data_IF_834386194325
#
_entry.id   IF_834386194325
#
_cell.length_a   1.000
_cell.length_b   1.000
_cell.length_c   1.000
_cell.angle_alpha   90.00
_cell.angle_beta   90.00
_cell.angle_gamma   90.00
#
_symmetry.space_group_name_H-M   'P 1'
#
loop_
_entity.id
_entity.type
_entity.pdbx_description
1 polymer ?
#
# COMPACT_ATOMS: atom_id res chain seq x y z
N UNK A 1 10.63 -18.22 16.65
CA UNK A 1 10.26 -17.89 15.50
C UNK A 1 10.87 -16.68 15.30
N UNK A 2 11.09 -16.46 13.97
CA UNK A 2 11.11 -14.80 13.26
C UNK A 2 10.35 -15.16 11.89
N UNK A 3 9.95 -13.49 12.04
CA UNK A 3 8.80 -12.99 10.70
C UNK A 3 10.13 -12.21 9.93
N UNK A 4 10.06 -12.32 8.80
CA UNK A 4 10.63 -11.22 7.75
C UNK A 4 9.87 -10.64 7.18
N UNK A 5 9.59 -9.50 7.31
CA UNK A 5 8.63 -8.64 6.22
C UNK A 5 9.63 -8.16 4.81
N UNK A 6 9.15 -9.21 4.05
CA UNK A 6 9.83 -9.17 2.85
C UNK A 6 8.78 -8.09 1.69
N UNK A 7 8.80 -7.72 0.62
CA UNK A 7 7.83 -6.91 -0.32
C UNK A 7 7.88 -6.98 -1.56
N UNK A 8 6.72 -7.00 -2.40
CA UNK A 8 6.61 -6.91 -3.50
C UNK A 8 7.17 -5.91 -4.55
N UNK A 9 8.00 -4.94 -3.50
CA UNK A 9 8.98 -4.21 -4.63
C UNK A 9 9.88 -5.43 -5.80
N UNK A 10 10.18 -6.35 -4.31
CA UNK A 10 11.57 -6.95 -4.79
C UNK A 10 11.21 -7.51 -6.14
N UNK A 11 10.31 -7.93 -6.98
CA UNK A 11 9.96 -7.92 -8.21
C UNK A 11 10.17 -7.60 -9.07
N UNK A 12 9.60 -6.03 -9.29
CA UNK A 12 10.68 -4.85 -10.23
C UNK A 12 9.65 -4.36 -10.71
N UNK A 13 8.23 -5.11 -11.01
CA UNK A 13 7.09 -4.77 -12.21
C UNK A 13 6.78 -4.92 -13.25
N UNK A 14 7.51 -6.06 -14.01
CA UNK A 14 7.82 -5.62 -15.44
C UNK A 14 6.71 -6.50 -15.93
N UNK A 15 6.16 -7.17 -15.63
CA UNK A 15 5.05 -8.06 -16.62
C UNK A 15 4.03 -8.08 -15.43
N UNK A 16 2.59 -8.02 -16.57
CA UNK A 16 1.45 -8.24 -16.05
C UNK A 16 1.09 -9.31 -15.74
N UNK A 17 1.62 -10.35 -15.24
CA UNK A 17 1.35 -11.34 -14.61
C UNK A 17 2.01 -11.87 -12.91
N UNK A 18 0.25 -12.57 -12.77
CA UNK A 18 0.59 -12.74 -11.14
C UNK A 18 2.06 -13.21 -10.60
N UNK A 19 2.47 -12.31 -9.80
CA UNK A 19 3.54 -12.55 -8.86
C UNK A 19 3.36 -13.37 -7.67
N UNK A 20 4.00 -14.53 -7.42
CA UNK A 20 4.38 -15.53 -6.49
C UNK A 20 5.84 -15.74 -5.78
N UNK A 21 5.82 -16.53 -5.00
CA UNK A 21 7.21 -17.24 -3.74
C UNK A 21 8.28 -17.38 -5.20
N UNK A 22 7.46 -18.07 -6.05
CA UNK A 22 8.73 -18.82 -7.64
C UNK A 22 9.07 -17.66 -8.36
N UNK A 23 8.37 -16.60 -8.23
CA UNK A 23 8.44 -15.60 -9.46
C UNK A 23 10.28 -14.96 -9.30
N UNK A 24 10.89 -14.36 -10.42
CA UNK A 24 12.54 -13.52 -10.31
C UNK A 24 11.71 -12.51 -9.54
N UNK A 25 13.12 -12.00 -8.55
CA UNK A 25 13.46 -10.58 -8.36
C UNK A 25 14.02 -9.97 -8.92
N UNK A 26 13.81 -8.68 -9.55
CA UNK A 26 14.23 -8.07 -10.23
C UNK A 26 14.20 -6.53 -9.42
N UNK A 27 15.44 -6.08 -7.94
CA UNK A 27 14.71 -4.78 -7.66
C UNK A 27 15.08 -3.64 -8.18
N UNK A 28 14.43 -2.37 -8.20
CA UNK A 28 14.52 -1.39 -8.96
C UNK A 28 14.52 -0.28 -7.85
N UNK A 29 15.17 -0.53 -6.73
CA UNK A 29 15.28 0.59 -5.89
C UNK A 29 16.23 0.31 -4.82
N UNK A 30 16.92 1.02 -3.93
CA UNK A 30 18.04 0.52 -2.81
C UNK A 30 17.13 0.15 -1.79
N UNK A 31 15.86 0.99 -1.33
CA UNK A 31 14.58 -0.72 -0.42
C UNK A 31 14.45 -1.83 -1.27
N UNK A 32 14.33 -2.04 -2.41
CA UNK A 32 13.69 -3.63 -3.28
C UNK A 32 14.71 -3.89 -2.91
N UNK A 33 16.18 -3.74 -3.05
CA UNK A 33 17.66 -4.61 -3.23
C UNK A 33 18.10 -5.36 -1.48
N UNK A 34 17.78 -3.97 -0.61
CA UNK A 34 17.49 -4.49 1.03
C UNK A 34 16.61 -5.34 1.11
N UNK A 35 15.44 -5.13 0.94
CA UNK A 35 14.70 -6.36 0.88
C UNK A 35 14.59 -7.75 0.12
N UNK A 36 15.07 -7.99 -0.65
CA UNK A 36 16.34 -9.13 -1.38
C UNK A 36 16.96 -9.68 -0.56
N UNK A 37 17.93 -8.89 -0.11
CA UNK A 37 19.30 -9.39 0.69
C UNK A 37 18.34 -10.32 2.09
N UNK A 38 17.87 -9.14 2.48
CA UNK A 38 16.91 -9.64 4.18
C UNK A 38 16.31 -10.70 3.85
N UNK A 39 15.53 -10.85 2.37
CA UNK A 39 14.87 -12.23 2.11
C UNK A 39 15.60 -13.37 2.13
N UNK A 40 16.41 -13.50 1.39
CA UNK A 40 17.55 -14.64 1.23
C UNK A 40 18.35 -14.61 2.45
N UNK A 41 18.64 -13.91 3.22
CA UNK A 41 19.21 -14.46 4.58
C UNK A 41 18.50 -14.83 5.72
N UNK A 42 16.98 -14.71 5.30
CA UNK A 42 15.96 -15.58 6.34
C UNK A 42 16.04 -16.72 5.67
N UNK A 43 15.75 -16.97 4.26
CA UNK A 43 15.99 -18.46 4.09
C UNK A 43 17.28 -18.61 4.41
N UNK A 44 18.26 -18.27 4.32
CA UNK A 44 19.46 -19.06 4.70
C UNK A 44 19.68 -19.43 5.39
N UNK A 45 19.26 -18.68 6.91
CA UNK A 45 19.22 -19.01 8.25
C UNK A 45 18.00 -20.45 8.34
N UNK A 46 16.95 -20.48 7.99
CA UNK A 46 15.91 -21.43 7.65
C UNK A 46 16.35 -22.82 7.51
N UNK A 47 17.24 -22.67 6.35
CA UNK A 47 18.05 -24.09 5.59
C UNK A 47 19.09 -24.63 6.22
N UNK A 48 20.28 -23.40 6.66
CA UNK A 48 21.10 -24.05 7.03
C UNK A 48 21.33 -24.10 9.00
N UNK A 49 20.23 -23.82 9.95
CA UNK A 49 20.28 -23.60 10.95
C UNK A 49 19.20 -24.31 11.51
N UNK A 50 18.41 -24.75 10.63
CA UNK A 50 16.73 -25.13 10.90
C UNK A 50 16.10 -24.17 11.80
N UNK A 51 16.43 -22.93 11.88
CA UNK A 51 15.33 -21.89 12.73
C UNK A 51 13.92 -21.72 12.09
N UNK A 52 13.35 -21.32 12.92
CA UNK A 52 11.87 -21.36 12.30
C UNK A 52 11.82 -19.78 12.07
N UNK A 53 11.95 -19.41 10.54
CA UNK A 53 12.58 -18.04 9.89
C UNK A 53 11.44 -18.04 8.33
N UNK A 54 10.17 -17.12 8.63
CA UNK A 54 9.37 -17.08 7.54
C UNK A 54 9.02 -15.59 6.72
N UNK A 55 9.18 -15.76 5.81
CA UNK A 55 8.82 -14.70 4.87
C UNK A 55 7.87 -14.32 4.51
N UNK A 56 7.25 -13.45 4.58
CA UNK A 56 5.96 -12.66 4.14
C UNK A 56 6.07 -11.34 2.99
N UNK A 57 5.87 -11.69 1.82
CA UNK A 57 6.02 -10.99 0.87
C UNK A 57 4.68 -10.37 0.62
N UNK A 58 4.93 -9.01 1.19
CA UNK A 58 3.30 -7.84 1.11
C UNK A 58 3.55 -7.52 0.07
N UNK A 59 1.97 -7.48 -0.79
CA UNK A 59 2.00 -6.26 -1.85
C UNK A 59 1.37 -5.31 -0.79
N UNK A 60 1.07 -4.18 -1.51
CA UNK A 60 0.65 -3.27 -0.98
C UNK A 60 -0.68 -2.90 0.28
N UNK A 61 -0.27 -2.73 1.58
CA UNK A 61 -1.19 -3.25 2.57
C UNK A 61 -1.71 -1.66 3.15
N UNK A 62 -3.11 -0.88 2.72
CA UNK A 62 -3.36 0.09 3.09
C UNK A 62 -4.54 0.14 4.10
N UNK A 63 -4.21 1.69 5.12
CA UNK A 63 -5.14 1.42 6.16
C UNK A 63 -5.50 2.91 6.14
N UNK A 64 -6.32 3.80 7.24
CA UNK A 64 -6.38 4.78 7.81
C UNK A 64 -5.19 5.27 8.88
N UNK A 65 -4.75 4.29 9.27
CA UNK A 65 -2.70 4.50 9.82
C UNK A 65 -1.68 4.59 8.93
N UNK A 66 -1.95 4.26 7.66
CA UNK A 66 -0.89 4.61 6.78
C UNK A 66 -0.30 5.86 6.77
N UNK A 67 1.35 5.76 6.86
CA UNK A 67 2.25 7.24 6.24
C UNK A 67 1.59 7.93 5.84
N UNK A 68 1.80 9.35 5.70
CA UNK A 68 0.79 10.62 4.78
C UNK A 68 1.59 10.66 3.76
N UNK A 69 2.66 10.15 3.54
CA UNK A 69 3.74 10.27 2.35
C UNK A 69 3.41 9.25 1.26
N UNK A 70 2.49 8.04 2.01
CA UNK A 70 2.60 7.10 0.86
C UNK A 70 0.91 7.58 -0.15
N UNK A 71 1.17 7.46 -1.71
CA UNK A 71 -0.19 7.82 -2.14
C UNK A 71 -0.87 7.38 -1.84
N UNK A 72 -1.74 6.65 -1.63
CA UNK A 72 -2.96 6.17 -1.02
C UNK A 72 -3.56 7.11 0.16
N UNK A 73 -2.49 7.46 1.29
CA UNK A 73 -2.90 8.07 2.40
C UNK A 73 -3.06 9.53 1.81
N UNK A 74 -2.39 10.06 1.02
CA UNK A 74 -2.13 11.32 0.73
C UNK A 74 -3.43 11.86 -0.58
N UNK A 75 -4.10 10.73 -1.02
CA UNK A 75 -5.27 10.94 -1.65
C UNK A 75 -6.26 10.92 -0.44
N UNK A 76 -6.58 10.53 0.39
CA UNK A 76 -7.36 10.08 0.88
C UNK A 76 -7.36 11.61 1.93
N UNK A 77 -6.38 11.70 2.81
CA UNK A 77 -6.16 13.06 3.16
C UNK A 77 -6.90 14.55 2.44
N UNK A 78 -6.35 14.77 0.98
CA UNK A 78 -6.21 15.42 0.60
C UNK A 78 -8.38 15.45 -0.10
N UNK A 79 -8.89 14.57 -0.40
CA UNK A 79 -10.21 14.39 0.45
C UNK A 79 -10.83 14.84 0.92
N UNK A 80 -10.11 14.48 2.46
CA UNK A 80 -11.39 14.82 3.46
C UNK A 80 -10.99 16.49 3.78
N UNK A 81 -9.84 17.06 3.37
CA UNK A 81 -9.69 17.98 3.45
C UNK A 81 -10.48 19.47 2.56
N UNK A 82 -10.54 18.47 1.41
CA UNK A 82 -11.24 19.61 -0.05
C UNK A 82 -12.70 19.25 0.42
N UNK A 83 -12.87 18.18 1.11
CA UNK A 83 -14.36 18.03 1.29
C UNK A 83 -14.90 18.99 2.34
N UNK A 84 -13.65 19.68 3.64
CA UNK A 84 -14.10 20.36 4.43
C UNK A 84 -13.65 21.53 4.27
N UNK A 85 -13.02 22.18 3.27
CA UNK A 85 -13.21 23.41 2.25
C UNK A 85 -11.66 24.25 3.07
N UNK A 86 -10.45 22.90 2.83
CA UNK A 86 -9.37 23.57 4.07
C UNK A 86 -8.01 22.92 3.13
N UNK A 87 -8.52 22.41 2.12
CA UNK A 87 -7.49 22.42 0.75
C UNK A 87 -7.97 22.32 -0.38
N UNK A 88 -7.40 22.86 -1.14
CA UNK A 88 -7.74 23.56 -3.00
C UNK A 88 -7.45 22.62 -3.86
N UNK A 89 -6.53 22.08 -3.77
CA UNK A 89 -5.65 21.01 -4.76
C UNK A 89 -5.33 20.00 -4.24
N UNK A 90 -4.99 18.91 -5.32
CA UNK A 90 -4.22 17.42 -4.69
C UNK A 90 -3.06 17.51 -5.84
N UNK A 91 -1.54 17.82 -5.76
CA UNK A 91 -1.00 16.99 -6.59
C UNK A 91 -0.11 15.69 -6.80
N UNK A 92 -0.26 15.09 -7.88
CA UNK A 92 -0.08 13.54 -7.60
C UNK A 92 0.96 13.93 -8.84
N UNK A 93 1.59 12.38 -8.88
CA UNK A 93 2.59 11.56 -9.73
C UNK A 93 2.04 11.14 -11.33
N UNK A 94 2.64 10.04 -11.27
CA UNK A 94 1.90 8.59 -12.19
C UNK A 94 0.32 8.50 -12.17
N UNK A 95 -0.17 8.75 -12.32
CA UNK A 95 -1.75 8.33 -11.89
C UNK A 95 -1.94 6.43 -12.75
N UNK A 96 -1.24 6.48 -13.51
CA UNK A 96 -1.18 5.48 -14.55
C UNK A 96 -0.16 3.91 -14.23
N UNK A 97 0.19 3.76 -12.83
CA UNK A 97 0.66 2.69 -12.45
C UNK A 97 -0.53 1.94 -11.59
N UNK A 98 0.09 0.99 -11.76
CA UNK A 98 -1.18 -0.27 -11.22
C UNK A 98 -0.47 -0.91 -9.83
N UNK A 99 -1.46 -0.81 -8.89
CA UNK A 99 -0.79 -1.87 -7.66
C UNK A 99 -2.12 -2.63 -6.88
N UNK A 100 -1.61 -3.94 -6.64
CA UNK A 100 -2.14 -4.71 -5.69
C UNK A 100 -2.61 -3.91 -4.03
N UNK A 101 -3.40 -3.27 -3.81
CA UNK A 101 -3.93 -2.89 -2.75
C UNK A 101 -4.77 -3.35 -1.84
N UNK A 102 -4.05 -3.82 -0.21
CA UNK A 102 -5.02 -4.62 0.22
C UNK A 102 -5.49 -3.86 1.92
N UNK A 103 -6.00 -4.57 2.61
CA UNK A 103 -5.98 -4.00 4.18
C UNK A 103 -5.02 -4.12 4.86
N UNK A 104 -4.51 -3.22 5.71
CA UNK A 104 -3.39 -3.54 6.44
C UNK A 104 -4.11 -4.63 7.62
N UNK A 105 -4.80 -5.05 7.86
CA UNK A 105 -5.47 -5.78 9.29
C UNK A 105 -5.73 -7.37 8.74
N UNK A 106 -6.46 -7.27 7.11
CA UNK A 106 -6.50 -8.67 6.64
C UNK A 106 -4.24 -9.33 6.97
N UNK A 107 -3.59 -8.02 6.52
CA UNK A 107 -2.11 -8.99 5.91
C UNK A 107 -1.37 -9.16 7.51
N UNK A 108 -1.70 -8.11 8.64
CA UNK A 108 -1.58 -8.57 9.85
C UNK A 108 -2.00 -10.08 10.57
N UNK A 109 -3.30 -10.38 10.22
CA UNK A 109 -4.02 -11.88 10.10
C UNK A 109 -2.88 -12.91 9.17
N UNK A 110 -2.33 -12.48 8.77
CA UNK A 110 -1.95 -13.55 7.51
C UNK A 110 -0.21 -13.49 8.43
N UNK A 111 0.39 -12.75 8.22
CA UNK A 111 1.78 -12.71 9.04
C UNK A 111 1.07 -13.73 10.27
N UNK A 112 0.72 -13.24 11.29
CA UNK A 112 0.33 -14.53 12.40
C UNK A 112 0.13 -15.56 12.18
N UNK A 113 -0.98 -16.08 11.43
CA UNK A 113 -0.74 -17.51 10.74
C UNK A 113 0.53 -18.06 10.08
N UNK A 114 0.93 -17.42 9.41
CA UNK A 114 2.33 -17.61 9.16
C UNK A 114 3.38 -17.86 10.36
N UNK A 115 3.34 -17.22 11.05
CA UNK A 115 4.03 -17.60 12.43
C UNK A 115 3.52 -18.86 13.58
N UNK A 116 2.17 -19.17 13.13
CA UNK A 116 1.33 -20.43 13.88
C UNK A 116 1.63 -21.65 12.89
N UNK A 117 2.17 -21.51 11.72
CA UNK A 117 2.13 -22.86 11.19
C UNK A 117 2.98 -23.87 11.56
N UNK A 118 3.14 -25.13 11.31
CA UNK A 118 3.98 -26.06 11.61
C UNK A 118 5.41 -25.82 11.18
N UNK A 119 5.50 -25.59 9.89
CA UNK A 119 6.73 -25.28 8.92
C UNK A 119 7.16 -23.94 8.58
N UNK A 120 8.37 -23.31 8.70
CA UNK A 120 8.69 -22.27 8.24
C UNK A 120 9.06 -22.02 6.90
N UNK A 121 8.05 -21.03 5.60
CA UNK A 121 8.13 -20.68 4.44
C UNK A 121 7.77 -19.29 3.92
N UNK A 122 8.05 -19.04 2.84
CA UNK A 122 8.19 -18.03 2.03
C UNK A 122 6.75 -17.95 1.53
N UNK A 123 5.64 -16.74 2.01
CA UNK A 123 4.23 -16.91 1.47
C UNK A 123 4.19 -15.41 0.70
N UNK A 124 3.68 -15.20 -0.14
CA UNK A 124 2.85 -13.94 -1.09
C UNK A 124 1.57 -13.40 -0.27
N UNK A 125 1.04 -12.52 0.48
CA UNK A 125 -0.21 -11.81 0.82
C UNK A 125 -0.34 -10.74 -0.16
N UNK A 126 -1.42 -10.49 -0.98
CA UNK A 126 -2.12 -10.00 -1.97
C UNK A 126 -3.57 -10.33 -2.01
N UNK A 127 -3.89 -8.97 -3.02
CA UNK A 127 -5.60 -9.34 -3.32
C UNK A 127 -6.24 -10.24 -4.15
N UNK A 128 -4.85 -10.02 -5.09
CA UNK A 128 -4.86 -10.85 -6.58
C UNK A 128 -5.76 -9.89 -7.54
N UNK A 129 -6.00 -8.42 -6.82
CA UNK A 129 -6.79 -7.46 -7.59
C UNK A 129 -5.93 -6.65 -8.09
N UNK A 130 -5.51 -5.71 -8.98
CA UNK A 130 -4.95 -4.58 -9.32
C UNK A 130 -5.82 -3.03 -9.84
N UNK A 131 -5.57 -2.12 -9.00
CA UNK A 131 -5.86 -0.75 -9.51
C UNK A 131 -4.87 0.44 -9.79
N UNK A 132 -5.57 1.55 -10.57
CA UNK A 132 -4.54 2.25 -11.05
C UNK A 132 -4.47 3.27 -9.99
N UNK A 133 -3.73 4.20 -9.90
CA UNK A 133 -3.67 5.52 -8.80
C UNK A 133 -4.46 6.42 -9.12
N UNK A 134 -5.10 6.35 -10.73
CA UNK A 134 -6.08 6.52 -10.80
C UNK A 134 -7.84 6.26 -10.44
N UNK A 135 -8.12 5.69 -10.49
CA UNK A 135 -8.90 4.40 -9.78
C UNK A 135 -9.25 4.64 -8.60
N UNK A 136 -8.02 4.73 -7.79
CA UNK A 136 -7.97 4.99 -6.53
C UNK A 136 -8.30 6.56 -6.37
N UNK A 137 -8.10 7.59 -6.77
CA UNK A 137 -8.95 8.98 -6.82
C UNK A 137 -9.86 9.22 -6.85
N UNK A 138 -10.25 8.54 -8.17
CA UNK A 138 -11.84 9.01 -8.50
C UNK A 138 -12.69 7.83 -7.36
N UNK A 139 -12.54 6.84 -7.59
CA UNK A 139 -13.41 6.12 -6.11
C UNK A 139 -13.26 6.70 -4.91
N UNK A 140 -12.65 7.31 -4.48
CA UNK A 140 -11.91 8.62 -3.38
C UNK A 140 -12.72 9.80 -3.39
N UNK A 141 -12.86 10.44 -4.50
CA UNK A 141 -13.42 11.56 -4.70
C UNK A 141 -15.34 11.47 -4.89
N UNK A 142 -15.19 10.44 -5.30
CA UNK A 142 -16.58 10.03 -5.82
C UNK A 142 -17.76 9.62 -4.19
N UNK A 143 -16.79 9.10 -3.24
CA UNK A 143 -17.69 9.17 -1.70
C UNK A 143 -17.87 10.80 -1.30
N UNK A 144 -17.22 11.63 -1.39
CA UNK A 144 -17.48 12.47 -1.28
C UNK A 144 -18.37 13.41 -2.13
N UNK A 145 -19.01 12.93 -3.03
CA UNK A 145 -19.67 13.69 -4.63
C UNK A 145 -18.89 14.70 -5.25
N UNK A 146 -17.71 14.36 -5.31
CA UNK A 146 -16.63 15.55 -5.92
C UNK A 146 -15.92 14.85 -7.53
N UNK A 147 -15.61 15.26 -8.44
CA UNK A 147 -15.04 15.13 -9.32
C UNK A 147 -13.57 15.06 -8.93
N UNK A 148 -12.73 14.29 -9.47
CA UNK A 148 -11.18 13.86 -9.09
C UNK A 148 -10.58 15.11 -9.97
N UNK A 149 -11.02 15.07 -10.96
CA UNK A 149 -10.33 16.03 -12.83
C UNK A 149 -10.04 17.30 -11.69
N UNK A 150 -11.11 17.78 -11.29
CA UNK A 150 -11.35 19.50 -10.72
C UNK A 150 -10.21 19.86 -9.74
N UNK A 151 -9.60 18.21 -8.93
CA UNK A 151 -8.66 18.80 -7.81
C UNK A 151 -7.41 18.05 -8.01
N UNK A 152 -7.17 17.14 -9.26
CA UNK A 152 -6.41 16.73 -9.14
C UNK A 152 -5.56 17.20 -10.06
N UNK A 153 -4.14 16.90 -9.56
CA UNK A 153 -3.05 18.07 -10.94
C UNK A 153 -1.72 16.80 -10.97
N UNK A 154 -1.14 16.61 -12.08
CA UNK A 154 -0.51 16.22 -12.18
C UNK A 154 1.04 16.98 -12.54
N UNK A 155 2.23 16.40 -11.08
CA UNK A 155 3.43 16.80 -11.54
C UNK A 155 4.53 16.18 -11.98
N UNK A 156 5.36 16.62 -12.54
CA UNK A 156 6.52 16.30 -12.92
C UNK A 156 7.62 15.34 -12.07
N UNK A 157 7.38 16.70 -10.83
CA UNK A 157 8.61 16.44 -9.74
C UNK A 157 8.09 15.04 -8.97
N UNK A 158 7.25 14.22 -9.46
CA UNK A 158 6.56 13.35 -8.16
C UNK A 158 6.74 12.19 -8.76
N UNK A 159 7.24 12.69 -10.50
CA UNK A 159 7.45 11.37 -11.06
C UNK A 159 8.93 10.44 -10.40
N UNK A 160 8.74 8.40 -10.15
CA UNK A 160 10.01 8.16 -9.67
C UNK A 160 11.09 7.65 -10.90
N UNK A 161 12.31 7.47 -10.94
CA UNK A 161 13.10 7.18 -12.09
C UNK A 161 13.09 6.16 -12.68
N UNK A 162 12.84 5.42 -11.77
CA UNK A 162 12.52 3.84 -11.99
C UNK A 162 11.21 3.54 -10.99
N UNK A 163 10.18 3.98 -12.23
CA UNK A 163 8.66 3.83 -11.68
C UNK A 163 8.65 1.88 -11.49
N UNK A 164 7.64 1.31 -10.47
CA UNK A 164 7.16 0.12 -10.95
C UNK A 164 5.93 0.29 -11.66
N UNK A 165 5.63 -0.53 -12.56
CA UNK A 165 4.33 -0.01 -13.47
C UNK A 165 3.31 -1.12 -13.13
N UNK A 166 3.63 -2.05 -13.18
CA UNK A 166 2.91 -3.24 -12.26
C UNK A 166 3.22 -4.09 -11.21
N UNK A 167 2.27 -4.20 -10.49
CA UNK A 167 2.22 -5.23 -9.15
C UNK A 167 0.85 -5.94 -9.16
N UNK A 168 0.89 -7.18 -9.46
CA UNK A 168 -0.24 -8.03 -9.06
C UNK A 168 -0.04 -9.32 -7.97
N UNK A 169 -0.53 -9.36 -7.59
CA UNK A 169 0.16 -10.83 -6.20
C UNK A 169 -0.78 -12.03 -6.47
N UNK A 170 -0.12 -13.16 -6.41
CA UNK A 170 -1.14 -14.25 -6.48
C UNK A 170 -0.41 -15.21 -4.96
N UNK A 171 -1.61 -15.03 -4.01
CA UNK A 171 -1.77 -15.40 -2.78
C UNK A 171 -2.18 -16.99 -2.71
N UNK A 172 -2.38 -17.57 -3.70
CA UNK A 172 -2.95 -19.09 -3.90
C UNK A 172 -1.96 -20.04 -2.87
N UNK A 173 -0.66 -19.82 -2.57
CA UNK A 173 0.21 -20.76 -1.49
C UNK A 173 -0.57 -20.40 -0.54
N UNK A 174 -0.80 -19.36 0.20
CA UNK A 174 -1.19 -18.53 1.14
C UNK A 174 -2.80 -19.25 1.66
N UNK A 175 -3.57 -19.37 0.61
CA UNK A 175 -4.93 -19.72 0.51
C UNK A 175 -5.09 -21.10 0.84
N UNK A 176 -4.12 -21.89 0.33
CA UNK A 176 -4.19 -23.62 0.77
C UNK A 176 -3.54 -23.96 1.82
N UNK A 177 -2.23 -23.27 1.80
CA UNK A 177 -1.60 -23.79 3.08
C UNK A 177 -1.86 -22.82 4.67
N UNK A 178 -2.03 -21.92 4.87
CA UNK A 178 -2.98 -21.29 5.36
C UNK A 178 -4.28 -20.86 6.10
N UNK A 179 -5.24 -21.43 4.67
CA UNK A 179 -6.28 -21.15 4.63
C UNK A 179 -6.44 -19.37 4.39
N UNK A 180 -5.70 -18.10 4.68
CA UNK A 180 -5.55 -16.89 4.49
C UNK A 180 -6.26 -16.49 3.13
N UNK A 181 -7.25 -15.99 3.15
CA UNK A 181 -7.81 -14.77 1.62
C UNK A 181 -7.82 -13.29 2.16
N UNK A 182 -7.51 -12.64 1.55
CA UNK A 182 -8.46 -10.70 1.39
C UNK A 182 -9.58 -10.78 1.97
N UNK A 183 -9.79 -10.07 2.45
CA UNK A 183 -11.31 -10.07 3.09
C UNK A 183 -12.10 -8.80 2.81
N UNK A 184 -10.97 -7.47 2.84
CA UNK A 184 -11.66 -6.33 2.41
C UNK A 184 -11.51 -5.94 0.89
N UNK A 185 -12.49 -5.60 -0.05
CA UNK A 185 -12.59 -4.98 -1.38
C UNK A 185 -11.86 -3.99 -1.40
N UNK A 186 -11.32 -3.45 -2.95
CA UNK A 186 -10.74 -2.28 -2.72
C UNK A 186 -11.88 -1.00 -2.33
N UNK A 187 -13.52 -1.54 -2.76
CA UNK A 187 -14.17 -0.05 -2.80
C UNK A 187 -14.20 0.49 -1.09
N UNK A 188 -14.49 -1.23 -0.12
CA UNK A 188 -14.26 -0.95 1.39
C UNK A 188 -12.77 -0.07 1.93
N UNK A 189 -11.68 -0.89 1.21
CA UNK A 189 -10.42 -0.14 1.70
C UNK A 189 -11.03 1.18 1.84
N UNK A 190 -10.62 1.92 0.25
CA UNK A 190 -11.16 3.48 -0.15
C UNK A 190 -12.02 4.28 0.82
N UNK A 191 -13.04 3.72 0.83
CA UNK A 191 -14.43 4.17 1.96
C UNK A 191 -13.86 4.35 3.39
N UNK A 192 -12.99 3.29 3.84
CA UNK A 192 -13.11 3.29 5.26
C UNK A 192 -11.78 4.52 5.74
N UNK A 193 -10.57 4.36 4.84
CA UNK A 193 -9.58 5.69 4.70
C UNK A 193 -10.36 7.04 4.49
N UNK A 194 -11.29 7.07 3.54
CA UNK A 194 -11.75 8.48 3.11
C UNK A 194 -12.52 9.06 4.75
N UNK A 195 -13.67 8.17 5.13
CA UNK A 195 -14.33 8.08 6.01
C UNK A 195 -13.44 8.23 7.25
N UNK A 196 -12.89 7.83 8.19
CA UNK A 196 -11.65 8.06 8.70
C UNK A 196 -10.85 9.62 8.54
N UNK A 197 -10.51 10.15 7.68
CA UNK A 197 -9.71 11.10 6.51
C UNK A 197 -10.58 12.44 6.69
N UNK A 198 -12.08 12.14 6.43
CA UNK A 198 -13.16 13.05 6.79
C UNK A 198 -13.27 14.17 8.11
N UNK A 199 -13.06 12.49 9.05
CA UNK A 199 -13.29 13.06 10.71
C UNK A 199 -11.86 13.86 10.75
N UNK A 200 -11.07 13.29 10.54
CA UNK A 200 -9.66 14.30 10.80
C UNK A 200 -9.31 15.76 9.82
N UNK A 201 -10.22 15.62 8.67
CA UNK A 201 -10.10 17.01 8.49
C UNK A 201 -11.00 18.16 8.90
N UNK A 202 -12.23 17.56 9.51
CA UNK A 202 -12.70 18.45 10.31
C UNK A 202 -12.37 18.61 11.84
N UNK A 203 -11.47 18.09 12.27
CA UNK A 203 -10.92 18.31 13.37
C UNK A 203 -9.62 19.32 13.19
N UNK A 204 -8.64 19.00 12.47
CA UNK A 204 -7.76 20.45 11.35
C UNK A 204 -8.63 21.64 11.21
N UNK A 205 -9.49 21.51 10.71
CA UNK A 205 -10.32 22.22 10.35
C UNK A 205 -10.59 23.31 11.47
N UNK A 206 -11.48 22.70 12.80
CA UNK A 206 -11.56 23.26 14.33
C UNK A 206 -9.93 23.98 14.23
N UNK A 207 -8.91 23.54 14.53
CA UNK A 207 -7.37 23.84 15.05
C UNK A 207 -6.72 24.98 14.17
N UNK A 208 -7.36 25.10 12.29
CA UNK A 208 -6.92 26.45 11.90
C UNK A 208 -8.06 27.14 12.34
N UNK A 209 -9.69 27.06 12.03
CA UNK A 209 -10.21 28.38 12.62
C UNK A 209 -10.12 28.79 13.65
N UNK A 210 -9.17 28.65 14.56
CA UNK A 210 -8.92 29.10 16.15
C UNK A 210 -7.20 29.51 15.86
N UNK A 211 -6.60 29.37 15.05
CA UNK A 211 -5.15 29.61 14.56
C UNK A 211 -4.55 28.60 15.56
N UNK A 212 -4.58 27.76 15.79
CA UNK A 212 -3.95 26.39 16.35
C UNK A 212 -3.23 25.68 15.59
N UNK A 213 -3.52 25.82 13.79
CA UNK A 213 -2.72 25.02 13.06
C UNK A 213 -2.26 25.71 11.91
N UNK A 214 -1.00 25.67 11.14
CA UNK A 214 -1.05 26.61 9.75
C UNK A 214 -1.05 25.40 8.96
N UNK A 215 -2.23 25.42 7.69
CA UNK A 215 -1.73 24.56 6.83
C UNK A 215 -0.43 24.01 6.21
N UNK A 216 0.21 22.94 5.93
CA UNK A 216 1.41 22.83 5.35
C UNK A 216 1.64 22.10 4.19
N UNK A 217 0.22 21.99 3.89
CA UNK A 217 -0.32 21.46 2.77
C UNK A 217 -0.45 22.03 1.41
N UNK A 218 -0.69 23.07 1.59
CA UNK A 218 -1.14 24.44 0.44
C UNK A 218 0.47 24.44 0.07
N UNK A 219 1.51 24.00 0.56
CA UNK A 219 3.19 25.20 0.38
C UNK A 219 4.09 23.61 1.29
N UNK A 220 3.48 22.53 -0.19
CA UNK A 220 4.52 21.75 0.00
C UNK A 220 5.98 22.39 -0.01
N UNK A 221 6.95 21.57 0.81
CA UNK A 221 8.59 22.37 0.28
C UNK A 221 9.18 21.21 -0.33
#
# INVERSE_FOLDING_TARGET
KFYQASSSEMYGGTDSKKLNELSNFEPKSPYAASKVFSHHVTKLYRESYGLFCTNGILFNHESPYRGETFVTRKITKAVGRIHAGIQSKLTLGNLDAYRDWGFAGDYVEGMWMMMQHEEPDDWVLATGETHTVREFAEEAFKIVGLNYEEFVEISEKYFRPNEVDHLLGDYSKAEKSLGWTPKTSFSELVKMMVEHDIEEAQREKVLIDNNLLNPTWENPS
#
